data_IF_697287667779
#
_entry.id   IF_697287667779
#
_cell.length_a   1.000
_cell.length_b   1.000
_cell.length_c   1.000
_cell.angle_alpha   90.00
_cell.angle_beta   90.00
_cell.angle_gamma   90.00
#
_symmetry.space_group_name_H-M   'P 1'
#
loop_
_entity.id
_entity.type
_entity.pdbx_description
1 polymer ?
#
# COMPACT_ATOMS: atom_id res chain seq x y z
N UNK A 1 -17.44 10.28 52.78
CA UNK A 1 -18.82 10.99 52.01
C UNK A 1 -17.49 11.34 51.01
N UNK A 2 -17.19 10.57 49.75
CA UNK A 2 -16.35 10.74 48.89
C UNK A 2 -17.04 11.29 47.14
N UNK A 3 -17.46 11.83 47.20
CA UNK A 3 -18.05 12.37 45.85
C UNK A 3 -17.16 11.44 43.98
N UNK A 4 -18.06 10.53 43.61
CA UNK A 4 -17.49 9.74 42.37
C UNK A 4 -18.49 10.95 41.29
N UNK A 5 -17.12 11.26 40.58
CA UNK A 5 -17.27 12.15 39.52
C UNK A 5 -17.54 10.94 38.17
N UNK A 6 -18.99 11.10 38.05
CA UNK A 6 -19.52 10.50 36.59
C UNK A 6 -18.84 10.99 35.27
N UNK A 7 -17.79 9.97 34.97
CA UNK A 7 -17.71 10.32 33.59
C UNK A 7 -18.67 9.76 32.51
N UNK A 8 -18.90 11.11 31.57
CA UNK A 8 -19.86 11.50 30.69
C UNK A 8 -19.26 10.39 29.48
N UNK A 9 -19.79 8.97 29.10
CA UNK A 9 -19.48 8.43 28.04
C UNK A 9 -20.24 9.17 26.80
N UNK A 10 -19.39 9.42 26.36
CA UNK A 10 -19.68 10.38 24.96
C UNK A 10 -20.26 9.04 23.79
N UNK A 11 -21.06 9.07 23.13
CA UNK A 11 -21.61 8.31 22.15
C UNK A 11 -21.18 8.73 21.08
N UNK A 12 -20.49 7.62 20.25
CA UNK A 12 -20.21 8.31 19.03
C UNK A 12 -20.94 8.52 18.31
N UNK A 13 -20.85 9.65 17.20
CA UNK A 13 -21.98 9.81 16.23
C UNK A 13 -22.50 8.73 15.49
N UNK A 14 -24.32 8.19 15.68
CA UNK A 14 -24.55 7.66 14.24
C UNK A 14 -24.79 7.89 13.09
N UNK A 15 -23.83 7.81 12.19
CA UNK A 15 -24.11 8.08 10.70
C UNK A 15 -25.68 7.30 10.64
N UNK A 16 -26.78 7.57 9.83
CA UNK A 16 -27.93 6.98 9.31
C UNK A 16 -27.48 6.40 8.01
N UNK A 17 -27.11 4.91 8.40
CA UNK A 17 -27.23 4.26 7.29
C UNK A 17 -28.43 3.63 7.36
N UNK A 18 -29.38 3.90 6.44
CA UNK A 18 -30.58 2.92 6.29
C UNK A 18 -31.12 2.85 4.29
N UNK A 19 -31.25 1.75 4.14
CA UNK A 19 -31.66 0.61 3.25
C UNK A 19 -32.75 1.07 2.42
N UNK A 20 -32.81 0.95 0.95
CA UNK A 20 -33.93 1.04 0.32
C UNK A 20 -34.18 2.30 -0.02
N UNK A 21 -33.54 2.95 -1.24
CA UNK A 21 -33.78 3.66 -2.22
C UNK A 21 -34.15 3.55 -3.85
N UNK A 22 -35.01 2.94 -4.12
CA UNK A 22 -35.47 2.92 -5.60
C UNK A 22 -35.71 4.51 -6.34
N UNK A 23 -34.90 4.30 -7.34
CA UNK A 23 -34.61 5.22 -7.86
C UNK A 23 -35.82 5.96 -9.29
N UNK A 24 -36.70 6.08 -8.72
CA UNK A 24 -37.71 6.25 -9.81
C UNK A 24 -38.85 7.77 -9.67
N UNK A 25 -38.34 8.35 -8.82
CA UNK A 25 -39.43 9.63 -9.04
C UNK A 25 -38.22 11.02 -8.70
N UNK A 26 -38.71 11.59 -9.89
CA UNK A 26 -37.97 13.20 -10.13
C UNK A 26 -38.05 14.24 -9.51
N UNK A 27 -39.03 14.31 -8.17
CA UNK A 27 -38.83 14.66 -6.82
C UNK A 27 -37.50 14.52 -5.69
N UNK A 28 -36.93 13.60 -6.19
CA UNK A 28 -35.90 12.87 -5.41
C UNK A 28 -34.57 12.91 -6.18
N UNK A 29 -34.72 13.60 -7.44
CA UNK A 29 -33.53 14.06 -8.09
C UNK A 29 -33.29 15.38 -7.43
N UNK A 30 -34.07 16.21 -7.03
CA UNK A 30 -33.94 17.44 -6.31
C UNK A 30 -32.85 17.04 -4.71
N UNK A 31 -33.29 16.32 -4.01
CA UNK A 31 -33.31 16.44 -2.86
C UNK A 31 -31.77 15.63 -2.58
N UNK A 32 -31.69 14.88 -3.86
CA UNK A 32 -30.03 14.20 -3.77
C UNK A 32 -29.04 15.19 -4.20
N UNK A 33 -29.37 16.38 -5.25
CA UNK A 33 -28.42 17.02 -5.43
C UNK A 33 -28.28 18.06 -4.55
N UNK A 34 -28.89 18.20 -3.47
CA UNK A 34 -28.97 19.22 -2.21
C UNK A 34 -28.37 18.30 -0.78
N UNK A 35 -28.31 17.27 -1.08
CA UNK A 35 -27.37 15.81 0.14
C UNK A 35 -26.20 15.79 -0.27
N UNK A 36 -25.47 16.63 -1.65
CA UNK A 36 -24.36 16.32 -2.40
C UNK A 36 -23.63 16.97 -2.02
N UNK A 37 -23.63 18.06 -0.67
CA UNK A 37 -22.87 18.97 -0.45
C UNK A 37 -22.97 19.40 0.81
N UNK A 38 -22.94 18.03 2.12
CA UNK A 38 -22.41 18.29 3.26
C UNK A 38 -21.30 18.17 3.87
N UNK A 39 -20.62 18.94 3.45
CA UNK A 39 -18.85 19.22 3.23
C UNK A 39 -18.81 17.90 4.95
N UNK A 40 -18.44 17.14 4.33
CA UNK A 40 -17.27 16.43 5.45
C UNK A 40 -16.77 17.27 6.81
N UNK A 41 -17.14 17.32 7.36
CA UNK A 41 -16.49 18.56 8.71
C UNK A 41 -16.46 17.56 9.79
N UNK A 42 -15.05 17.34 10.24
CA UNK A 42 -14.50 16.21 11.21
C UNK A 42 -14.57 17.45 12.76
N UNK A 43 -14.98 18.46 12.46
CA UNK A 43 -14.98 19.29 13.69
C UNK A 43 -14.22 18.78 14.81
N UNK A 44 -13.22 19.22 14.69
CA UNK A 44 -11.79 19.01 15.22
C UNK A 44 -11.26 17.91 15.73
N UNK A 45 -11.92 16.71 15.53
CA UNK A 45 -11.49 15.40 15.61
C UNK A 45 -9.57 15.41 15.66
N UNK A 46 -9.04 14.09 16.50
CA UNK A 46 -7.49 14.31 16.61
C UNK A 46 -7.15 13.20 15.58
N UNK A 47 -6.63 13.25 14.21
CA UNK A 47 -6.93 12.26 13.43
C UNK A 47 -5.33 12.27 13.16
N UNK A 48 -4.72 10.69 14.03
CA UNK A 48 -3.22 10.10 13.25
C UNK A 48 -3.46 9.48 12.17
N UNK A 49 -2.46 10.05 11.39
CA UNK A 49 -2.78 8.88 9.84
C UNK A 49 -0.62 9.27 9.81
N UNK A 50 -0.31 7.74 9.11
CA UNK A 50 0.74 7.01 9.19
C UNK A 50 1.03 7.29 7.52
N UNK A 51 0.89 7.97 6.74
CA UNK A 51 1.53 8.31 5.48
C UNK A 51 3.10 8.88 5.71
N UNK A 52 3.60 8.80 4.76
CA UNK A 52 4.89 8.50 4.82
C UNK A 52 5.31 9.80 3.53
N UNK A 53 4.79 9.08 2.30
CA UNK A 53 5.49 9.95 0.62
C UNK A 53 4.55 11.63 0.61
N UNK A 54 3.63 11.17 1.17
CA UNK A 54 2.85 12.58 1.22
C UNK A 54 1.99 13.10 2.25
N UNK A 55 2.86 13.32 2.94
CA UNK A 55 2.58 13.47 4.38
C UNK A 55 1.93 14.96 4.58
N UNK A 56 2.90 15.65 3.90
CA UNK A 56 2.43 17.49 4.12
C UNK A 56 0.96 17.37 3.53
N UNK A 57 0.55 16.45 2.41
CA UNK A 57 -0.78 16.84 1.33
C UNK A 57 -1.76 16.14 2.45
N UNK A 58 -1.75 14.93 3.07
CA UNK A 58 -2.28 14.12 4.09
C UNK A 58 -2.68 15.10 5.49
N UNK A 59 -1.78 15.94 5.78
CA UNK A 59 -1.89 17.01 6.62
C UNK A 59 -2.74 18.04 6.16
N UNK A 60 -2.41 18.61 5.15
CA UNK A 60 -3.78 19.87 4.50
C UNK A 60 -4.92 19.14 4.53
N UNK A 61 -5.20 17.77 3.61
CA UNK A 61 -6.09 17.30 3.58
C UNK A 61 -7.27 16.98 4.51
N UNK A 62 -6.83 16.75 5.95
CA UNK A 62 -7.01 16.53 7.37
C UNK A 62 -7.61 17.84 8.05
N UNK A 63 -7.01 18.92 7.41
CA UNK A 63 -6.87 20.65 8.18
C UNK A 63 -7.94 20.77 7.41
N UNK A 64 -8.22 20.64 6.02
CA UNK A 64 -9.43 21.46 5.18
C UNK A 64 -10.48 20.49 5.89
N UNK A 65 -10.77 19.70 5.75
CA UNK A 65 -11.69 19.04 6.29
C UNK A 65 -12.45 19.21 7.58
N UNK A 66 -11.09 20.42 8.36
CA UNK A 66 -11.75 20.51 9.86
C UNK A 66 -11.17 19.62 10.91
N UNK A 67 -10.53 18.28 10.35
CA UNK A 67 -9.54 17.48 11.71
C UNK A 67 -8.39 18.34 12.06
N UNK A 68 -7.65 18.04 13.18
CA UNK A 68 -6.62 18.15 13.64
C UNK A 68 -5.52 17.01 13.43
N UNK A 69 -4.41 17.19 12.53
CA UNK A 69 -3.78 16.36 11.96
C UNK A 69 -2.59 15.77 12.71
N UNK A 70 -2.44 14.75 12.75
CA UNK A 70 -1.06 14.02 13.64
C UNK A 70 -1.24 13.33 12.74
N UNK A 71 -0.40 13.86 11.69
CA UNK A 71 0.82 13.49 10.43
C UNK A 71 2.00 12.41 10.87
N UNK A 72 2.21 10.83 10.62
CA UNK A 72 3.77 10.77 11.29
C UNK A 72 3.94 9.33 10.36
N UNK A 73 4.96 9.91 9.28
CA UNK A 73 5.72 9.13 8.39
C UNK A 73 5.98 7.76 9.26
N UNK A 74 5.74 6.44 8.72
CA UNK A 74 5.84 5.18 9.34
C UNK A 74 6.70 4.65 8.68
N UNK A 75 7.30 4.61 7.55
CA UNK A 75 8.06 4.10 6.60
C UNK A 75 8.82 4.72 5.56
N UNK A 76 10.28 3.96 4.97
CA UNK A 76 11.01 4.68 3.97
C UNK A 76 11.59 3.54 3.44
N UNK A 77 11.56 3.78 2.10
CA UNK A 77 12.08 2.39 1.33
C UNK A 77 13.63 2.61 1.33
N UNK A 78 14.45 1.76 1.52
CA UNK A 78 15.34 1.40 1.66
C UNK A 78 15.90 0.27 0.80
N UNK A 79 17.29 0.67 -0.39
CA UNK A 79 17.20 -0.13 -1.47
C UNK A 79 18.11 -1.09 -0.70
N UNK A 80 18.68 -2.33 -1.46
CA UNK A 80 19.09 -3.81 -0.65
C UNK A 80 20.62 -3.31 -2.16
N UNK A 81 21.17 -2.73 -1.29
CA UNK A 81 22.79 -2.60 -1.78
C UNK A 81 24.01 -3.49 -0.82
N UNK A 82 24.65 -4.21 -1.63
CA UNK A 82 24.97 -5.36 -2.87
C UNK A 82 23.83 -6.15 -3.70
N UNK A 83 22.69 -5.87 -4.25
CA UNK A 83 21.80 -6.80 -4.75
C UNK A 83 22.25 -8.15 -5.68
N UNK A 84 23.00 -9.12 -5.41
CA UNK A 84 23.03 -9.94 -6.08
C UNK A 84 22.43 -10.71 -6.65
N UNK A 85 20.79 -10.83 -6.07
CA UNK A 85 19.78 -11.01 -6.50
C UNK A 85 19.38 -10.65 -8.09
N UNK A 86 19.01 -9.30 -7.99
CA UNK A 86 18.82 -8.27 -9.09
C UNK A 86 19.87 -8.77 -10.15
N UNK A 87 21.00 -8.46 -9.78
CA UNK A 87 22.68 -8.84 -10.89
C UNK A 87 22.75 -10.09 -11.56
N UNK A 88 22.21 -11.59 -10.14
CA UNK A 88 21.73 -12.64 -10.91
C UNK A 88 20.56 -12.63 -11.85
N UNK A 89 19.61 -11.86 -11.73
CA UNK A 89 18.09 -12.32 -12.57
C UNK A 89 18.37 -11.05 -13.53
N UNK A 90 19.48 -10.43 -13.89
CA UNK A 90 19.54 -9.21 -15.25
C UNK A 90 20.33 -10.11 -16.11
N UNK A 91 21.48 -10.93 -15.61
CA UNK A 91 21.99 -12.04 -16.39
C UNK A 91 20.89 -13.09 -16.58
N UNK A 92 20.43 -13.28 -16.18
CA UNK A 92 19.38 -14.73 -16.15
C UNK A 92 18.57 -14.11 -17.52
N UNK A 93 17.52 -13.18 -17.13
CA UNK A 93 16.44 -12.58 -18.49
C UNK A 93 17.81 -12.25 -19.46
N UNK A 94 18.91 -11.70 -19.66
CA UNK A 94 19.24 -11.32 -20.63
C UNK A 94 20.05 -12.53 -21.32
N UNK A 95 20.51 -13.77 -20.77
CA UNK A 95 20.73 -15.42 -21.58
C UNK A 95 19.09 -15.70 -21.95
N UNK A 96 17.64 -15.58 -21.96
CA UNK A 96 16.91 -16.42 -22.10
C UNK A 96 16.27 -16.99 -21.14
N UNK A 97 16.48 -16.96 -19.92
CA UNK A 97 16.20 -18.37 -19.00
C UNK A 97 14.77 -17.69 -18.53
N UNK A 98 14.28 -16.74 -18.50
CA UNK A 98 13.24 -15.91 -17.98
C UNK A 98 12.34 -15.83 -18.89
N UNK A 99 11.07 -16.22 -18.88
CA UNK A 99 10.57 -15.99 -19.67
C UNK A 99 9.00 -14.78 -19.80
N UNK A 100 9.08 -14.65 -18.42
CA UNK A 100 7.99 -13.92 -18.04
C UNK A 100 8.46 -12.59 -16.98
N UNK A 101 8.18 -11.31 -16.88
CA UNK A 101 8.61 -10.51 -15.51
C UNK A 101 7.48 -9.88 -15.16
N UNK A 102 7.25 -9.94 -14.00
CA UNK A 102 5.93 -9.59 -13.18
C UNK A 102 6.53 -8.14 -12.56
N UNK A 103 6.07 -7.11 -12.73
CA UNK A 103 6.08 -5.82 -12.63
C UNK A 103 5.34 -5.02 -10.59
N UNK A 104 6.00 -5.92 -9.83
CA UNK A 104 5.28 -5.32 -8.93
C UNK A 104 4.52 -3.41 -8.01
N UNK A 105 5.81 -2.95 -8.41
CA UNK A 105 5.69 -1.45 -8.56
C UNK A 105 7.05 -0.61 -9.28
N UNK A 106 6.47 0.56 -9.80
CA UNK A 106 7.26 1.48 -10.31
C UNK A 106 8.41 1.84 -9.73
N UNK A 107 8.56 2.14 -8.07
CA UNK A 107 9.75 2.14 -7.11
C UNK A 107 10.27 0.97 -7.12
N UNK A 108 9.97 -0.12 -7.81
CA UNK A 108 11.09 -1.59 -7.66
C UNK A 108 11.71 -1.17 -9.16
N UNK A 109 11.08 -1.59 -9.75
CA UNK A 109 11.82 -1.64 -11.39
C UNK A 109 12.67 0.08 -11.19
N UNK A 110 12.37 1.17 -10.82
CA UNK A 110 13.58 1.64 -11.03
C UNK A 110 15.01 1.06 -9.97
N UNK A 111 14.52 1.18 -8.91
CA UNK A 111 15.68 0.40 -7.94
C UNK A 111 16.49 -1.08 -8.36
N UNK A 112 15.64 -1.75 -9.76
CA UNK A 112 15.82 -2.74 -9.92
C UNK A 112 17.19 -2.18 -11.18
N UNK A 113 16.34 -1.51 -12.01
CA UNK A 113 17.48 -0.83 -12.94
C UNK A 113 18.99 -0.20 -12.53
N UNK A 114 18.58 0.45 -10.96
CA UNK A 114 19.78 1.34 -10.27
C UNK A 114 20.60 -0.02 -9.73
N UNK A 115 20.37 -0.73 -9.51
CA UNK A 115 21.08 -1.96 -8.62
C UNK A 115 21.90 -2.77 -9.88
N UNK A 116 21.24 -3.08 -11.15
CA UNK A 116 22.24 -3.34 -12.14
C UNK A 116 22.93 -2.95 -13.30
N UNK A 117 22.74 -1.50 -13.18
CA UNK A 117 23.21 -0.68 -13.94
C UNK A 117 25.10 -0.32 -13.61
N UNK A 118 25.40 -0.89 -12.66
CA UNK A 118 26.98 -1.36 -12.86
C UNK A 118 27.55 -2.20 -13.50
N UNK A 119 27.03 -3.49 -13.43
CA UNK A 119 27.16 -4.90 -13.52
C UNK A 119 26.62 -5.30 -15.06
N UNK A 120 25.78 -4.47 -15.66
CA UNK A 120 24.96 -5.29 -16.79
C UNK A 120 24.75 -3.85 -17.89
N UNK A 121 24.80 -4.35 -19.14
CA UNK A 121 24.50 -2.53 -20.05
C UNK A 121 22.86 -2.59 -19.63
N UNK A 122 22.35 -1.26 -19.21
CA UNK A 122 21.70 -1.22 -19.48
C UNK A 122 20.06 -1.39 -20.39
N UNK A 123 20.61 -0.89 -21.60
CA UNK A 123 19.99 -1.47 -22.59
C UNK A 123 19.84 -2.49 -23.87
N UNK A 124 20.72 -3.08 -23.48
CA UNK A 124 20.90 -5.06 -23.61
C UNK A 124 19.83 -5.59 -22.47
N UNK A 125 19.74 -4.88 -21.19
CA UNK A 125 19.13 -5.47 -20.29
C UNK A 125 17.30 -5.23 -20.16
N UNK A 126 16.86 -3.80 -21.06
CA UNK A 126 15.62 -3.08 -21.63
C UNK A 126 14.92 -3.91 -23.10
N UNK A 127 16.81 -4.67 -23.61
CA UNK A 127 15.85 -5.10 -25.39
C UNK A 127 15.44 -6.49 -24.75
N UNK A 128 16.04 -7.17 -23.70
CA UNK A 128 15.80 -8.26 -23.08
C UNK A 128 14.76 -8.46 -22.40
N UNK A 129 13.75 -7.07 -21.32
CA UNK A 129 12.71 -7.55 -21.46
C UNK A 129 11.65 -6.85 -22.31
N UNK A 130 12.10 -6.56 -23.13
CA UNK A 130 11.02 -6.26 -24.42
C UNK A 130 10.79 -7.76 -25.24
N UNK A 131 12.07 -8.86 -24.93
CA UNK A 131 11.42 -9.96 -25.79
C UNK A 131 10.77 -10.89 -24.91
N UNK A 132 10.67 -10.83 -23.71
CA UNK A 132 9.67 -11.18 -23.14
C UNK A 132 8.19 -10.79 -22.81
N UNK A 133 7.36 -11.45 -22.23
CA UNK A 133 5.83 -11.14 -21.35
C UNK A 133 6.28 -10.42 -20.26
N UNK A 134 5.63 -9.07 -20.01
CA UNK A 134 5.84 -8.36 -19.00
C UNK A 134 4.22 -7.80 -18.30
N UNK A 135 4.32 -8.12 -17.20
CA UNK A 135 2.90 -8.17 -17.06
C UNK A 135 3.23 -6.99 -15.52
N UNK A 136 2.52 -6.02 -15.70
CA UNK A 136 2.74 -4.44 -14.66
C UNK A 136 1.13 -4.71 -13.72
N UNK A 137 1.70 -4.91 -12.65
CA UNK A 137 0.15 -4.80 -11.16
C UNK A 137 -0.89 -3.70 -11.43
N UNK A 138 -0.25 -3.23 -12.20
CA UNK A 138 -1.41 -1.73 -12.14
C UNK A 138 -0.18 -0.37 -12.41
N UNK A 139 -0.86 0.89 -12.66
CA UNK A 139 -0.67 1.96 -13.50
C UNK A 139 1.03 2.52 -13.20
N UNK A 140 1.58 2.34 -11.77
CA UNK A 140 2.83 2.69 -11.90
C UNK A 140 3.95 2.01 -11.87
N UNK A 141 3.96 0.46 -11.51
CA UNK A 141 4.75 -0.16 -12.64
C UNK A 141 5.02 -0.30 -13.99
N UNK A 142 3.66 0.19 -15.02
CA UNK A 142 3.33 0.36 -16.33
C UNK A 142 3.87 1.60 -16.78
N UNK A 143 3.68 2.71 -15.53
CA UNK A 143 4.30 4.14 -16.05
C UNK A 143 5.89 4.09 -15.86
N UNK A 144 6.49 3.61 -14.85
CA UNK A 144 8.10 3.29 -14.54
C UNK A 144 8.44 2.53 -15.81
N UNK A 145 7.90 1.75 -16.43
CA UNK A 145 8.44 0.72 -17.65
C UNK A 145 8.61 1.18 -18.65
N UNK A 146 7.29 2.60 -19.16
CA UNK A 146 7.29 3.57 -19.93
C UNK A 146 8.32 4.41 -20.64
N UNK A 147 8.82 5.26 -19.13
CA UNK A 147 9.63 5.78 -18.87
C UNK A 147 11.12 5.34 -18.61
N UNK A 148 11.07 3.96 -19.40
CA UNK A 148 12.71 3.54 -19.55
C UNK A 148 12.58 3.18 -21.53
N UNK A 149 11.08 3.48 -21.50
CA UNK A 149 11.14 3.36 -22.86
C UNK A 149 10.31 1.84 -23.48
N UNK A 150 9.48 1.38 -22.46
CA UNK A 150 9.07 -0.08 -22.85
C UNK A 150 7.35 0.04 -22.95
N UNK A 151 6.53 -0.90 -23.50
CA UNK A 151 5.53 -0.72 -23.42
C UNK A 151 5.26 -2.23 -22.59
N UNK A 152 4.34 -2.34 -21.34
CA UNK A 152 4.10 -3.79 -20.88
C UNK A 152 3.20 -4.54 -22.07
N UNK A 153 3.61 -5.72 -21.60
CA UNK A 153 2.55 -6.65 -22.59
C UNK A 153 1.54 -6.39 -21.97
N UNK A 154 0.78 -6.65 -20.41
CA UNK A 154 -0.30 -7.18 -19.96
C UNK A 154 -0.04 -5.58 -18.55
N UNK A 155 -1.42 -4.98 -18.51
CA UNK A 155 -1.53 -4.49 -17.12
C UNK A 155 -2.82 -4.70 -16.21
N UNK A 156 -2.51 -5.16 -15.21
CA UNK A 156 -3.44 -5.87 -14.13
C UNK A 156 -4.45 -4.72 -14.29
N UNK A 157 -5.99 -5.75 -14.56
CA UNK A 157 -7.11 -4.58 -13.68
C UNK A 157 -7.24 -3.91 -12.71
N UNK A 158 -7.91 -2.81 -12.46
CA UNK A 158 -8.01 -2.81 -10.82
C UNK A 158 -9.09 -3.71 -10.23
N UNK A 159 -9.41 -3.97 -8.51
CA UNK A 159 -8.29 -3.14 -7.65
C UNK A 159 -7.23 -3.48 -7.42
N UNK A 160 -6.03 -4.35 -8.66
CA UNK A 160 -4.83 -4.51 -8.46
C UNK A 160 -4.14 -4.94 -8.02
N UNK A 161 -5.06 -5.87 -7.00
CA UNK A 161 -4.51 -7.36 -6.10
C UNK A 161 -4.04 -8.29 -7.05
N UNK A 162 -3.17 -9.26 -6.29
CA UNK A 162 -2.62 -10.52 -6.50
C UNK A 162 -3.32 -11.29 -7.70
N UNK A 163 -4.84 -11.47 -7.22
CA UNK A 163 -5.56 -11.68 -7.38
C UNK A 163 -6.33 -11.74 -8.85
N UNK A 164 -6.12 -10.35 -9.30
CA UNK A 164 -6.27 -9.96 -10.39
C UNK A 164 -5.35 -10.34 -11.19
N UNK A 165 -4.13 -10.13 -10.77
CA UNK A 165 -2.85 -10.82 -11.22
C UNK A 165 -3.07 -12.48 -11.91
N UNK A 166 -2.98 -13.16 -10.64
CA UNK A 166 -3.14 -14.39 -11.08
C UNK A 166 -4.55 -14.62 -12.22
N UNK A 167 -5.85 -14.09 -12.07
CA UNK A 167 -6.51 -13.97 -13.23
C UNK A 167 -6.32 -13.52 -14.45
N UNK A 168 -5.72 -12.09 -14.86
CA UNK A 168 -5.18 -12.03 -16.13
C UNK A 168 -3.90 -12.96 -16.54
N UNK A 169 -2.94 -13.80 -15.63
CA UNK A 169 -2.23 -14.75 -16.21
C UNK A 169 -2.92 -15.73 -16.51
N UNK A 170 -4.27 -16.57 -15.84
CA UNK A 170 -4.77 -17.94 -16.18
C UNK A 170 -5.37 -17.15 -17.69
N UNK A 171 -5.86 -16.01 -17.75
CA UNK A 171 -6.59 -15.73 -19.30
C UNK A 171 -5.83 -15.47 -20.60
N UNK A 172 -4.62 -15.20 -19.95
CA UNK A 172 -3.37 -14.35 -21.44
C UNK A 172 -2.21 -15.16 -21.31
N UNK A 173 -2.01 -15.78 -20.32
CA UNK A 173 -0.52 -15.90 -20.26
C UNK A 173 0.03 -17.35 -20.06
N UNK A 174 -0.09 -18.09 -19.98
CA UNK A 174 0.52 -19.84 -19.99
C UNK A 174 1.79 -19.32 -19.35
N UNK A 175 1.83 -19.74 -18.32
CA UNK A 175 3.26 -19.84 -17.54
C UNK A 175 3.65 -21.42 -16.99
N UNK A 176 2.84 -22.51 -17.04
CA UNK A 176 3.68 -23.66 -17.01
C UNK A 176 4.94 -24.11 -17.42
N UNK A 177 5.38 -24.96 -17.10
CA UNK A 177 6.94 -24.89 -16.86
C UNK A 177 7.76 -23.63 -17.41
N UNK A 178 7.05 -22.20 -17.51
CA UNK A 178 8.23 -21.61 -17.53
C UNK A 178 8.67 -20.45 -16.07
N UNK A 179 9.57 -19.62 -15.83
CA UNK A 179 10.40 -19.40 -15.53
C UNK A 179 10.01 -17.72 -15.04
N UNK A 180 9.42 -17.46 -14.17
CA UNK A 180 8.82 -16.44 -13.89
C UNK A 180 9.67 -15.01 -12.98
N UNK A 181 10.33 -14.16 -13.31
CA UNK A 181 10.82 -12.79 -12.72
C UNK A 181 9.73 -12.58 -12.05
N UNK A 182 9.82 -12.30 -10.49
CA UNK A 182 9.06 -11.36 -10.33
C UNK A 182 9.49 -10.22 -8.99
N UNK A 183 9.76 -9.17 -9.61
CA UNK A 183 10.26 -7.97 -9.01
C UNK A 183 8.72 -7.80 -7.77
N UNK A 184 9.59 -7.95 -6.96
CA UNK A 184 8.42 -8.01 -4.89
C UNK A 184 8.48 -6.42 -4.88
N UNK A 185 7.46 -6.60 -3.65
CA UNK A 185 6.39 -4.97 -3.15
C UNK A 185 7.86 -4.90 -1.96
N UNK A 186 8.38 -4.81 -2.01
CA UNK A 186 9.37 -4.67 -0.95
C UNK A 186 9.64 -5.89 0.51
N UNK A 187 8.38 -6.64 0.10
CA UNK A 187 8.64 -7.71 1.25
C UNK A 187 7.84 -9.13 0.59
N UNK A 188 7.98 -10.13 0.67
CA UNK A 188 7.38 -11.09 -0.15
C UNK A 188 6.15 -11.28 -0.04
N UNK A 189 5.41 -12.09 -1.23
CA UNK A 189 3.86 -12.21 -1.26
C UNK A 189 3.83 -13.67 -1.16
N UNK A 190 4.03 -14.17 -0.39
CA UNK A 190 3.78 -15.70 0.41
C UNK A 190 2.40 -16.21 -0.93
N UNK A 191 1.42 -15.55 -0.76
CA UNK A 191 -0.30 -16.22 -1.45
C UNK A 191 0.17 -15.72 -2.91
N UNK A 192 0.91 -15.10 -3.44
CA UNK A 192 1.17 -14.24 -4.78
C UNK A 192 2.24 -15.45 -5.49
N UNK A 193 3.26 -16.08 -4.92
CA UNK A 193 4.33 -17.09 -5.04
C UNK A 193 3.80 -18.44 -5.05
N UNK A 194 2.92 -18.76 -4.35
CA UNK A 194 2.24 -20.12 -4.13
C UNK A 194 1.14 -20.15 -5.67
N UNK A 195 0.38 -18.89 -5.59
CA UNK A 195 -0.61 -19.18 -6.74
C UNK A 195 0.43 -19.04 -8.58
N UNK A 196 1.30 -18.89 -8.65
CA UNK A 196 2.15 -18.80 -9.65
C UNK A 196 2.29 -20.44 -9.18
N UNK A 197 3.52 -20.86 -8.73
CA UNK A 197 3.94 -22.36 -8.74
C UNK A 197 2.83 -23.68 -8.61
N UNK A 198 1.14 -22.91 -8.37
CA UNK A 198 0.33 -23.88 -8.59
C UNK A 198 0.09 -23.84 -9.76
N UNK A 199 0.03 -23.33 -11.10
CA UNK A 199 0.23 -23.10 -12.18
C UNK A 199 1.20 -23.42 -12.95
N UNK A 200 2.11 -24.40 -12.47
CA UNK A 200 3.20 -24.83 -12.88
C UNK A 200 4.26 -23.89 -13.47
N UNK A 201 4.70 -22.72 -12.58
CA UNK A 201 5.46 -21.56 -12.58
C UNK A 201 6.55 -22.34 -11.67
N UNK A 202 8.32 -21.88 -12.45
CA UNK A 202 9.05 -22.08 -11.24
C UNK A 202 9.42 -20.01 -10.88
N UNK A 203 9.09 -19.49 -9.93
CA UNK A 203 9.29 -18.41 -9.93
C UNK A 203 10.60 -17.82 -9.01
N UNK A 204 11.36 -16.83 -9.38
CA UNK A 204 11.96 -16.33 -8.85
C UNK A 204 12.02 -14.75 -8.38
N UNK A 205 11.90 -14.79 -7.24
CA UNK A 205 11.78 -13.54 -6.66
C UNK A 205 12.85 -12.53 -6.85
N UNK A 206 12.53 -11.16 -6.85
CA UNK A 206 13.44 -10.43 -7.17
C UNK A 206 13.30 -8.70 -6.13
N UNK A 207 13.87 -8.78 -5.18
CA UNK A 207 13.66 -8.19 -3.81
C UNK A 207 14.67 -7.17 -4.15
N UNK A 208 14.38 -5.78 -4.83
CA UNK A 208 15.20 -4.27 -4.48
C UNK A 208 15.05 -3.19 -3.56
N UNK A 209 14.63 -3.40 -2.64
CA UNK A 209 13.99 -2.55 -1.64
C UNK A 209 13.27 -3.62 -0.39
N UNK A 210 13.48 -2.71 0.09
CA UNK A 210 12.56 -2.94 1.65
C UNK A 210 11.94 -1.99 2.32
N UNK A 211 11.56 -1.72 3.42
CA UNK A 211 10.89 -1.01 4.46
C UNK A 211 11.24 -1.25 5.80
N UNK A 212 11.74 0.12 6.28
CA UNK A 212 12.56 0.51 7.21
C UNK A 212 11.96 1.84 7.90
N UNK A 213 11.92 1.94 9.12
CA UNK A 213 11.38 3.10 9.66
C UNK A 213 11.98 4.42 9.10
N UNK A 214 11.38 5.49 9.21
CA UNK A 214 12.47 6.78 8.91
C UNK A 214 13.39 6.76 9.97
N UNK A 215 14.50 7.57 9.76
CA UNK A 215 15.44 7.93 10.61
C UNK A 215 15.01 8.33 11.69
N UNK A 216 14.26 9.50 11.49
CA UNK A 216 13.32 10.55 12.81
C UNK A 216 12.00 10.09 12.82
N UNK A 217 12.37 8.89 14.03
CA UNK A 217 10.53 8.34 14.59
C UNK A 217 9.87 9.20 15.38
N UNK A 218 10.79 10.37 15.57
CA UNK A 218 9.68 11.35 16.98
C UNK A 218 8.35 11.25 16.52
N UNK A 219 7.82 11.45 15.84
CA UNK A 219 6.57 11.72 15.07
C UNK A 219 5.75 10.92 15.47
N UNK A 220 6.32 9.24 14.81
CA UNK A 220 5.86 8.36 14.74
C UNK A 220 5.08 7.74 16.61
N UNK A 221 6.74 7.69 17.28
CA UNK A 221 6.65 7.46 18.67
C UNK A 221 5.28 8.49 19.44
N UNK A 222 5.25 9.51 18.96
CA UNK A 222 4.44 10.30 19.66
C UNK A 222 2.91 10.14 19.27
N UNK A 223 2.49 9.72 18.08
CA UNK A 223 1.08 9.03 17.50
C UNK A 223 0.39 7.75 18.01
N UNK A 224 2.08 7.00 18.46
CA UNK A 224 1.57 5.77 19.40
C UNK A 224 1.56 5.74 20.54
N UNK A 225 2.23 6.64 21.15
CA UNK A 225 1.98 7.01 22.51
C UNK A 225 0.31 7.92 22.88
N UNK A 226 -0.04 8.61 21.48
CA UNK A 226 -1.65 9.06 21.82
C UNK A 226 -2.31 8.25 21.63
N UNK A 227 -2.62 7.28 20.60
CA UNK A 227 -3.38 6.47 20.52
C UNK A 227 -3.53 5.35 21.11
N UNK A 228 -1.90 4.87 22.35
CA UNK A 228 -2.52 3.99 23.21
C UNK A 228 -2.90 4.56 24.49
N UNK A 229 -3.30 5.70 24.46
CA UNK A 229 -3.92 7.26 25.69
C UNK A 229 -4.69 7.01 25.12
N UNK A 230 -5.66 6.33 23.66
CA UNK A 230 -6.99 6.79 23.72
C UNK A 230 -7.04 8.35 23.41
N UNK A 231 -6.45 9.68 22.65
CA UNK A 231 -5.76 10.39 22.67
C UNK A 231 -6.30 10.91 21.20
N UNK A 232 -6.40 10.13 20.14
CA UNK A 232 -7.01 10.31 19.05
C UNK A 232 -7.74 9.41 18.49
N UNK A 233 -8.71 10.28 17.94
CA UNK A 233 -10.39 9.62 17.55
C UNK A 233 -10.34 9.13 16.55
N UNK A 234 -9.48 9.42 15.44
CA UNK A 234 -9.23 8.33 14.01
C UNK A 234 -8.15 8.26 13.40
N UNK A 235 -7.89 7.06 13.55
CA UNK A 235 -6.51 6.41 12.29
C UNK A 235 -6.43 6.38 11.04
N UNK A 236 -5.71 6.96 10.19
CA UNK A 236 -5.79 6.87 8.71
C UNK A 236 -4.68 5.76 8.34
N UNK A 237 -5.15 4.74 7.40
CA UNK A 237 -4.62 4.01 7.09
C UNK A 237 -4.19 3.57 5.40
N UNK A 238 -3.39 4.34 4.51
CA UNK A 238 -3.03 3.85 3.05
C UNK A 238 -2.45 2.64 2.55
N UNK A 239 -2.08 1.80 3.82
CA UNK A 239 -0.96 0.20 3.26
C UNK A 239 -1.60 -0.02 4.24
N UNK A 240 -1.16 -1.78 4.38
CA UNK A 240 -1.59 -2.51 5.44
C UNK A 240 -0.03 -2.56 5.90
N UNK A 241 1.25 -2.23 5.48
CA UNK A 241 2.16 -2.19 5.91
C UNK A 241 2.37 -0.75 6.93
N UNK A 242 1.69 -0.04 7.01
CA UNK A 242 1.29 1.17 7.92
C UNK A 242 1.05 0.32 9.42
N UNK A 243 0.00 -0.62 9.27
CA UNK A 243 -0.17 -1.63 10.23
C UNK A 243 0.94 -2.24 11.17
N UNK A 244 1.66 -2.85 10.58
CA UNK A 244 3.04 -4.01 11.24
C UNK A 244 3.69 -2.84 11.49
N UNK A 245 4.01 -1.93 11.32
CA UNK A 245 5.05 -0.74 11.70
C UNK A 245 4.45 0.42 13.12
N UNK A 246 3.04 0.47 12.90
CA UNK A 246 2.35 0.84 13.69
C UNK A 246 2.68 -0.19 15.31
N UNK A 247 3.02 -1.57 14.74
CA UNK A 247 2.48 -2.72 16.04
C UNK A 247 4.23 -2.76 16.12
N UNK A 248 5.07 -2.82 15.64
CA UNK A 248 6.44 -2.56 15.53
C UNK A 248 7.09 -1.54 16.55
N UNK A 249 6.33 -0.32 16.08
CA UNK A 249 6.87 1.05 17.31
C UNK A 249 6.34 0.50 18.18
N UNK A 250 5.12 0.28 18.47
CA UNK A 250 4.45 -0.34 19.92
C UNK A 250 5.40 -1.26 20.55
N UNK A 251 5.61 -2.47 19.79
CA UNK A 251 6.65 -3.05 20.62
C UNK A 251 8.16 -2.76 21.56
N UNK A 252 8.57 -2.12 20.13
CA UNK A 252 9.60 -0.98 20.71
C UNK A 252 9.79 -0.38 21.97
N UNK A 253 8.22 0.35 21.92
CA UNK A 253 7.78 1.01 22.95
C UNK A 253 7.27 0.29 24.65
N UNK A 254 6.85 -1.12 24.19
CA UNK A 254 6.59 -1.69 25.21
C UNK A 254 5.19 -1.28 25.51
N UNK A 255 4.26 -0.88 24.34
CA UNK A 255 2.80 -0.44 24.58
C UNK A 255 1.74 -0.63 23.84
N UNK A 256 2.07 -2.05 23.44
CA UNK A 256 1.05 -3.21 22.41
C UNK A 256 -0.05 -3.10 22.84
N UNK A 257 -0.13 -3.51 24.58
CA UNK A 257 -1.58 -3.83 24.73
C UNK A 257 -2.29 -2.43 25.32
N UNK A 258 -1.57 -1.36 25.89
CA UNK A 258 -2.05 -0.09 25.96
C UNK A 258 -2.42 0.41 24.68
N UNK A 259 -1.76 0.14 23.31
CA UNK A 259 -2.23 0.28 21.89
C UNK A 259 -3.29 0.12 21.86
N UNK A 260 -3.74 -1.45 22.06
CA UNK A 260 -5.01 -2.45 21.58
C UNK A 260 -6.14 -1.59 22.02
N UNK A 261 -5.93 -1.31 23.37
CA UNK A 261 -6.82 -0.84 24.25
C UNK A 261 -7.41 0.03 23.78
N UNK A 262 -6.67 1.49 23.37
CA UNK A 262 -6.56 2.90 22.89
C UNK A 262 -7.59 2.85 21.76
N UNK A 263 -6.80 1.94 20.65
CA UNK A 263 -7.77 1.49 19.49
C UNK A 263 -9.26 0.83 19.90
N UNK A 264 -9.55 0.62 20.55
CA UNK A 264 -11.02 0.41 20.95
C UNK A 264 -11.81 1.26 20.51
N UNK A 265 -11.51 2.41 20.72
CA UNK A 265 -12.09 3.12 21.08
C UNK A 265 -11.54 4.63 19.82
N UNK A 266 -11.03 4.12 18.75
CA UNK A 266 -10.06 5.10 17.57
C UNK A 266 -11.20 4.65 16.52
N UNK A 267 -11.79 5.66 15.87
CA UNK A 267 -12.10 4.77 13.98
C UNK A 267 -11.38 4.99 13.49
N UNK A 268 -10.95 3.93 13.11
CA UNK A 268 -9.87 3.19 11.90
C UNK A 268 -10.71 2.76 10.72
N UNK A 269 -9.77 4.07 9.93
CA UNK A 269 -10.35 4.26 8.66
C UNK A 269 -9.27 4.03 7.36
N UNK A 270 -9.37 2.72 6.54
CA UNK A 270 -8.58 2.32 5.70
C UNK A 270 -8.58 2.57 4.15
N UNK A 271 -7.69 2.72 3.25
CA UNK A 271 -7.54 2.75 1.87
C UNK A 271 -7.99 1.25 1.31
N UNK A 272 -9.24 0.99 0.30
CA UNK A 272 -9.14 -0.44 -0.42
C UNK A 272 -9.00 -1.40 0.11
N UNK A 273 -9.44 -2.32 -0.01
CA UNK A 273 -9.01 -4.17 -0.20
C UNK A 273 -8.29 -4.57 0.80
N UNK A 274 -7.14 -3.97 0.35
CA UNK A 274 -5.64 -4.46 0.63
C UNK A 274 -5.23 -3.73 2.09
N UNK A 275 -5.65 -2.98 2.52
CA UNK A 275 -5.63 -2.73 3.89
C UNK A 275 -6.56 -2.58 4.90
N UNK A 276 -7.74 -2.88 4.63
CA UNK A 276 -8.66 -3.60 5.12
C UNK A 276 -8.36 -4.77 5.41
#
# INVERSE_FOLDING_TARGET
>A
MGSLKKQAHRNPPRFPYNDEFTLTDPQNRMLTATMAKAEANFNGLQIAALESRRADDMARLISRVGGVSHVSPSMREVPIEPNRCAIDFAYRLMTGHVSVVILMTGVGFRYLLRSIERHVDRQRFLDSLSDVVTICRGPKPAAALREAGLTPTHRVPEPNTWRELLQTIDSHVPISNQIVGLQEYGVTNASLIAGLEARGATVEPVRVYGWEFPEDTTALQENVRALAAGERDMLLLTSGHQVVNLLRMAEQLNLVDQLRQGLHGTLIASIGPTTT
#
